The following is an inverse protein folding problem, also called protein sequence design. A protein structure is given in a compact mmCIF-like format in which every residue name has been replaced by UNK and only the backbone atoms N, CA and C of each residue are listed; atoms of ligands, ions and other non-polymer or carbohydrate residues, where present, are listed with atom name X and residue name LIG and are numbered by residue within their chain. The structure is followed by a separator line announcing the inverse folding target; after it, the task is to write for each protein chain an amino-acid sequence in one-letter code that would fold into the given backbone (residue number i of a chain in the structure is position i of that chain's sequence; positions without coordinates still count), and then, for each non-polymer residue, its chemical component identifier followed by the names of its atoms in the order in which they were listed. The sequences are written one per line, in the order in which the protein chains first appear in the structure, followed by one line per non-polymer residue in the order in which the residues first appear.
data_IF_702298009597
#
_entry.id   IF_702298009597
#
_cell.length_a   1.000
_cell.length_b   1.000
_cell.length_c   1.000
_cell.angle_alpha   90.00
_cell.angle_beta   90.00
_cell.angle_gamma   90.00
#
_symmetry.space_group_name_H-M   'P 1'
#
loop_
_entity.id
_entity.type
_entity.pdbx_description
1 polymer ?
#
# COMPACT_ATOMS: atom_id res chain seq x y z
N UNK A 1 -21.51 -15.67 0.74
CA UNK A 1 -21.63 -15.51 2.56
C UNK A 1 -21.02 -14.04 2.83
N UNK A 2 -21.62 -13.09 3.88
CA UNK A 2 -20.56 -12.27 4.44
C UNK A 2 -19.77 -12.59 5.36
N UNK A 3 -18.14 -12.44 5.31
CA UNK A 3 -17.36 -12.68 5.91
C UNK A 3 -17.71 -11.90 7.49
N UNK A 4 -17.14 -11.82 8.99
CA UNK A 4 -17.46 -10.98 9.88
C UNK A 4 -16.15 -10.16 9.81
N UNK A 5 -16.14 -8.95 10.18
CA UNK A 5 -15.09 -7.49 10.16
C UNK A 5 -13.71 -8.40 10.06
N UNK A 6 -13.63 -9.40 11.00
CA UNK A 6 -12.30 -10.15 11.69
C UNK A 6 -12.10 -11.25 10.27
N UNK A 7 -12.98 -11.86 9.70
CA UNK A 7 -12.67 -12.67 8.87
C UNK A 7 -12.32 -12.00 7.84
N UNK A 8 -13.16 -10.33 7.31
CA UNK A 8 -12.46 -9.97 6.15
C UNK A 8 -10.91 -9.41 6.14
N UNK A 9 -10.61 -8.68 7.13
CA UNK A 9 -9.70 -8.38 7.57
C UNK A 9 -8.19 -9.37 7.90
N UNK A 10 -8.75 -10.54 8.16
CA UNK A 10 -7.72 -12.01 7.81
C UNK A 10 -7.09 -11.90 6.11
N UNK A 11 -8.26 -11.97 5.43
CA UNK A 11 -8.20 -12.03 4.31
C UNK A 11 -7.43 -10.82 3.64
N UNK A 12 -7.64 -9.56 4.38
CA UNK A 12 -7.16 -8.65 3.69
C UNK A 12 -5.43 -9.32 4.10
N UNK A 13 -4.73 -9.28 5.08
CA UNK A 13 -3.52 -9.66 5.39
C UNK A 13 -3.21 -10.66 4.65
N UNK A 14 -3.53 -11.24 4.33
CA UNK A 14 -3.29 -12.79 3.39
C UNK A 14 -3.35 -12.07 1.93
N UNK A 15 -3.94 -11.43 1.61
CA UNK A 15 -3.48 -10.63 -0.06
C UNK A 15 -2.63 -9.32 -0.01
N UNK A 16 -2.73 -8.85 1.32
CA UNK A 16 -1.08 -7.93 1.61
C UNK A 16 0.12 -8.94 1.54
N UNK A 17 0.10 -10.17 2.01
CA UNK A 17 1.58 -11.51 2.33
C UNK A 17 1.79 -11.99 1.02
N UNK A 18 0.60 -12.14 0.25
CA UNK A 18 0.82 -12.62 -0.84
C UNK A 18 1.64 -11.30 -2.61
N UNK A 19 0.75 -10.04 -1.78
CA UNK A 19 0.81 -9.28 -3.00
C UNK A 19 2.76 -8.64 -2.21
N UNK A 20 3.04 -8.68 -1.19
CA UNK A 20 4.44 -8.57 -0.33
C UNK A 20 5.65 -9.65 -1.57
N UNK A 21 4.94 -11.03 -1.10
CA UNK A 21 5.67 -12.48 -1.96
C UNK A 21 6.19 -12.35 -3.30
N UNK A 22 5.17 -11.41 -4.18
CA UNK A 22 5.54 -11.37 -5.17
C UNK A 22 6.64 -10.45 -5.44
N UNK A 23 6.87 -9.13 -5.35
CA UNK A 23 8.18 -8.76 -5.03
C UNK A 23 9.42 -9.25 -4.38
N UNK A 24 8.83 -10.23 -3.32
CA UNK A 24 10.34 -10.92 -2.94
C UNK A 24 10.60 -11.92 -4.03
N UNK A 25 9.55 -12.75 -5.00
CA UNK A 25 10.30 -13.21 -5.76
C UNK A 25 10.92 -12.48 -6.81
N UNK A 26 10.63 -11.43 -7.03
CA UNK A 26 11.47 -10.46 -8.18
C UNK A 26 12.76 -10.18 -7.44
N UNK A 27 12.99 -10.02 -6.67
CA UNK A 27 14.52 -9.84 -5.63
C UNK A 27 15.42 -11.18 -6.00
N UNK A 28 15.11 -12.20 -6.10
CA UNK A 28 15.69 -13.27 -6.76
C UNK A 28 15.77 -13.45 -7.81
N UNK A 29 15.70 -12.44 -9.29
CA UNK A 29 16.34 -12.38 -9.99
C UNK A 29 17.33 -11.42 -10.52
N UNK A 30 18.45 -11.84 -10.31
CA UNK A 30 19.30 -10.91 -10.60
C UNK A 30 19.44 -9.61 -11.84
N UNK A 31 18.46 -9.71 -12.71
CA UNK A 31 18.07 -8.72 -14.07
C UNK A 31 16.83 -7.63 -13.10
N UNK A 32 16.49 -8.03 -12.15
CA UNK A 32 15.49 -6.76 -11.61
C UNK A 32 15.84 -6.18 -10.29
N UNK A 33 15.72 -4.58 -10.41
CA UNK A 33 16.02 -3.86 -9.49
C UNK A 33 15.35 -3.87 -7.82
N UNK A 34 14.97 -5.14 -7.64
CA UNK A 34 14.49 -4.90 -6.35
C UNK A 34 15.44 -5.78 -5.35
N UNK A 35 15.47 -5.03 -4.03
CA UNK A 35 16.76 -5.31 -3.28
C UNK A 35 15.83 -5.37 -1.55
N UNK A 36 15.05 -5.10 -1.51
CA UNK A 36 14.31 -5.37 -0.05
C UNK A 36 12.68 -5.41 -0.27
N UNK A 37 12.04 -5.97 0.45
CA UNK A 37 10.36 -5.72 0.67
C UNK A 37 10.05 -5.74 2.07
N UNK A 38 9.19 -4.16 2.63
CA UNK A 38 9.17 -4.00 3.69
C UNK A 38 7.58 -4.37 4.05
N UNK A 39 6.95 -4.55 5.14
CA UNK A 39 5.69 -4.84 4.99
C UNK A 39 4.56 -4.08 6.65
N UNK A 40 4.14 -3.28 6.36
CA UNK A 40 4.18 -2.42 7.52
C UNK A 40 5.16 -1.19 8.18
N UNK A 41 6.02 -0.68 6.87
CA UNK A 41 7.08 -0.41 7.07
C UNK A 41 6.81 0.72 8.02
N UNK A 42 7.33 1.00 9.25
CA UNK A 42 7.57 1.89 11.05
C UNK A 42 7.83 3.35 10.15
N UNK A 43 8.76 3.34 9.30
CA UNK A 43 9.08 4.48 8.92
C UNK A 43 9.20 5.55 7.51
N UNK A 44 8.11 4.55 6.28
CA UNK A 44 7.61 4.84 5.86
C UNK A 44 6.53 6.07 5.01
N UNK A 45 6.11 6.33 6.74
CA UNK A 45 4.81 7.15 6.55
C UNK A 45 3.77 6.24 6.08
N UNK A 46 2.44 6.77 6.85
CA UNK A 46 1.14 6.29 6.66
C UNK A 46 0.68 6.27 5.41
N UNK A 47 1.82 5.80 4.60
CA UNK A 47 1.21 5.61 3.33
C UNK A 47 1.23 3.83 2.49
N UNK A 48 2.30 3.45 3.23
CA UNK A 48 2.56 2.07 2.91
C UNK A 48 2.68 0.99 3.72
N UNK A 49 1.11 -0.05 3.27
CA UNK A 49 0.99 -1.12 3.58
C UNK A 49 1.86 -2.38 3.33
N UNK A 50 2.61 -1.89 1.82
CA UNK A 50 4.18 -2.42 1.58
C UNK A 50 4.97 -1.37 0.59
N UNK A 51 6.21 -1.45 1.23
CA UNK A 51 7.70 -0.97 0.47
C UNK A 51 7.97 -1.56 -0.44
N UNK A 52 8.95 -1.37 -1.53
CA UNK A 52 9.38 -1.94 -2.59
C UNK A 52 11.25 -1.21 -2.60
N UNK A 53 12.22 -1.80 -1.64
CA UNK A 53 13.40 -1.28 -2.26
C UNK A 53 13.84 -1.61 -2.83
N UNK A 54 14.51 -0.38 -3.66
CA UNK A 54 15.33 -0.80 -5.11
C UNK A 54 16.66 0.04 -4.79
N UNK A 55 17.44 -0.58 -5.76
CA UNK A 55 18.66 -0.39 -5.80
C UNK A 55 19.41 0.91 -6.76
N UNK A 56 18.05 1.15 -7.71
CA UNK A 56 18.80 2.00 -8.52
C UNK A 56 17.55 3.48 -8.78
N UNK A 57 16.57 2.89 -8.86
CA UNK A 57 15.92 3.46 -8.98
C UNK A 57 14.63 4.01 -7.71
N UNK A 58 13.73 4.70 -7.84
CA UNK A 58 13.40 5.27 -6.38
C UNK A 58 12.61 4.31 -5.88
N UNK A 59 12.46 3.70 -4.34
CA UNK A 59 11.49 2.99 -3.60
C UNK A 59 9.98 2.97 -4.35
N UNK A 60 9.58 1.98 -3.98
CA UNK A 60 7.95 1.38 -4.72
C UNK A 60 7.47 1.61 -3.10
N UNK A 61 6.06 2.34 -3.44
CA UNK A 61 5.07 2.33 -2.10
C UNK A 61 3.93 2.56 -2.20
N UNK A 62 3.52 0.96 -1.91
CA UNK A 62 1.85 0.79 -2.11
C UNK A 62 1.18 0.56 -1.01
N UNK A 63 -0.15 0.80 -1.56
CA UNK A 63 -1.41 1.04 -0.13
C UNK A 63 -2.08 -0.46 -1.14
N UNK A 64 -2.20 -1.31 -0.02
CA UNK A 64 -3.39 -3.06 -0.53
C UNK A 64 -4.72 -2.59 0.00
N UNK A 65 -5.33 -2.61 -1.32
CA UNK A 65 -6.86 -2.86 -0.65
C UNK A 65 -7.78 -4.33 -1.30
N UNK A 66 -8.39 -4.59 -0.22
CA UNK A 66 -9.09 -5.92 -0.60
C UNK A 66 -10.25 -6.02 -0.49
N UNK A 67 -11.37 -6.41 -1.24
CA UNK A 67 -12.56 -6.56 -1.15
C UNK A 67 -13.08 -8.03 -0.78
N UNK A 68 -13.88 -8.28 -0.01
CA UNK A 68 -14.48 -9.29 -0.10
C UNK A 68 -15.69 -9.82 -0.83
N UNK A 69 -16.74 -8.73 -1.20
CA UNK A 69 -17.33 -8.60 -2.24
C UNK A 69 -17.25 -7.59 -3.48
N UNK A 70 -17.07 -8.98 -4.44
CA UNK A 70 -16.38 -8.46 -5.89
C UNK A 70 -17.95 -7.80 -6.59
N UNK A 71 -18.93 -7.34 -5.87
CA UNK A 71 -20.10 -7.02 -6.38
C UNK A 71 -20.04 -4.92 -6.42
N UNK A 72 -18.76 -4.69 -5.95
CA UNK A 72 -18.66 -3.54 -5.51
C UNK A 72 -17.15 -3.29 -5.92
N UNK A 73 -16.93 -2.36 -6.78
CA UNK A 73 -15.39 -2.93 -6.90
C UNK A 73 -14.45 -1.57 -6.09
N UNK A 74 -12.83 -1.71 -5.54
CA UNK A 74 -12.50 -0.31 -5.17
C UNK A 74 -11.94 0.35 -5.93
N UNK A 75 -12.88 1.63 -6.21
CA UNK A 75 -12.47 2.85 -7.50
C UNK A 75 -12.33 3.70 -7.09
N UNK A 76 -12.04 4.99 -8.01
CA UNK A 76 -12.04 6.37 -7.29
C UNK A 76 -13.10 6.91 -6.08
N UNK A 77 -14.57 6.34 -6.79
CA UNK A 77 -15.53 7.01 -6.17
C UNK A 77 -15.66 6.08 -4.64
N UNK A 78 -15.00 4.70 -5.02
CA UNK A 78 -14.67 3.92 -3.14
C UNK A 78 -13.75 5.18 -2.44
N UNK A 79 -12.47 5.48 -3.08
CA UNK A 79 -11.65 6.36 -2.67
C UNK A 79 -11.59 7.92 -1.65
N UNK A 80 -12.73 8.31 -2.57
CA UNK A 80 -13.03 9.63 -1.99
C UNK A 80 -14.07 9.77 -1.42
N UNK A 81 -15.10 8.79 -1.01
CA UNK A 81 -16.56 8.86 -0.95
C UNK A 81 -16.51 8.29 0.94
N UNK A 82 -16.81 9.37 1.99
CA UNK A 82 -16.79 8.53 3.28
C UNK A 82 -17.38 7.65 3.65
N UNK A 83 -17.01 7.21 4.28
CA UNK A 83 -18.11 5.97 5.11
C UNK A 83 -19.91 6.35 5.85
N UNK A 84 -19.34 7.68 6.26
CA UNK A 84 -20.46 8.39 6.64
C UNK A 84 -20.52 9.94 7.01
N UNK A 85 -20.96 10.69 6.75
CA UNK A 85 -21.32 12.20 6.67
C UNK A 85 -20.59 13.51 7.08
N UNK A 86 -20.06 12.77 8.30
CA UNK A 86 -19.04 13.42 9.42
C UNK A 86 -17.01 12.70 9.21
N UNK A 87 -17.36 11.34 8.33
CA UNK A 87 -16.08 10.78 8.09
C UNK A 87 -15.01 11.38 7.22
N UNK A 88 -14.05 10.63 7.78
CA UNK A 88 -13.30 11.11 6.24
C UNK A 88 -13.01 10.07 4.82
N UNK A 89 -13.00 10.18 4.17
CA UNK A 89 -13.09 8.84 2.85
C UNK A 89 -11.74 8.18 2.99
N UNK A 90 -11.70 6.54 2.59
CA UNK A 90 -10.46 6.08 2.73
C UNK A 90 -9.06 7.19 2.41
N UNK A 91 -8.82 8.18 1.51
CA UNK A 91 -7.81 8.69 0.48
C UNK A 91 -7.26 9.79 1.73
N UNK A 92 -8.45 10.69 2.75
CA UNK A 92 -8.41 10.98 3.30
C UNK A 92 -7.56 10.39 4.92
N UNK A 93 -8.25 9.29 5.12
CA UNK A 93 -7.77 8.77 6.36
C UNK A 93 -6.39 8.31 6.35
N UNK A 94 -5.94 8.22 4.99
CA UNK A 94 -4.89 7.79 4.60
C UNK A 94 -3.73 9.17 4.90
N UNK A 95 -2.71 9.28 5.87
CA UNK A 95 -2.29 10.60 6.01
C UNK A 95 -1.36 10.82 4.72
N UNK A 96 -1.91 10.80 3.96
CA UNK A 96 -1.22 10.96 2.47
C UNK A 96 -1.02 12.56 2.12
N UNK A 97 -1.54 13.53 2.50
CA UNK A 97 -1.15 15.01 2.71
C UNK A 97 -0.14 15.04 3.55
N UNK A 98 0.24 14.13 4.40
CA UNK A 98 2.01 14.68 5.27
C UNK A 98 3.03 13.15 4.99
N UNK A 99 2.73 12.05 4.58
CA UNK A 99 3.24 11.13 4.10
C UNK A 99 3.92 11.00 2.53
N UNK A 100 2.81 11.30 1.58
CA UNK A 100 3.32 12.15 0.03
C UNK A 100 4.76 13.27 -0.18
N UNK A 101 4.14 14.24 0.60
CA UNK A 101 5.19 15.10 1.02
C UNK A 101 6.72 14.65 1.78
N UNK A 102 6.74 13.79 2.47
CA UNK A 102 7.52 12.84 2.69
C UNK A 102 8.14 12.19 1.43
N UNK A 103 7.48 11.28 1.18
CA UNK A 103 7.96 10.38 -0.07
C UNK A 103 8.70 11.37 -0.98
N UNK A 104 8.10 12.69 -1.44
CA UNK A 104 8.94 13.13 -2.65
C UNK A 104 9.74 13.49 -2.29
N UNK A 105 10.10 14.52 -0.89
CA UNK A 105 11.62 14.59 -0.73
C UNK A 105 12.47 13.33 -0.41
N UNK A 106 12.16 12.39 -0.08
CA UNK A 106 13.02 11.29 0.19
C UNK A 106 13.53 10.77 -1.68
N UNK A 107 12.48 10.66 -2.59
CA UNK A 107 12.40 10.64 -4.20
C UNK A 107 13.83 11.63 -4.46
N UNK A 108 13.81 12.54 -4.23
CA UNK A 108 14.33 14.06 -4.57
C UNK A 108 15.68 14.33 -3.89
N UNK A 109 15.73 13.90 -3.31
CA UNK A 109 17.11 13.04 -2.64
C UNK A 109 18.39 12.42 -2.61
N UNK A 110 17.89 11.22 -3.59
CA UNK A 110 18.06 10.40 -4.22
C UNK A 110 18.72 10.99 -5.69
N UNK A 111 18.45 12.15 -6.69
CA UNK A 111 18.63 12.19 -7.69
C UNK A 111 20.16 13.42 -7.37
N UNK A 112 20.62 14.02 -6.27
CA UNK A 112 22.05 14.61 -5.86
C UNK A 112 23.26 13.44 -6.41
#
# INVERSE_FOLDING_TARGET
MSLSAAGAALQGHDYQHLFAWYHALRMLNPAEDVVGVEIEAKNAGNVDDVVVRRRAAADEHYQVKYSVDGRRPIDLAWWVTPATSRGKSPLQATRAASGWRACRAASAGAAM
#
